data_IF_894072924936
#
_entry.id   IF_894072924936
#
_cell.length_a   1.000
_cell.length_b   1.000
_cell.length_c   1.000
_cell.angle_alpha   90.00
_cell.angle_beta   90.00
_cell.angle_gamma   90.00
#
_symmetry.space_group_name_H-M   'P 1'
#
loop_
_entity.id
_entity.type
_entity.pdbx_description
1 polymer ?
#
# COMPACT_ATOMS: atom_id res chain seq x y z
N UNK A 1 -4.26 -19.28 11.24
CA UNK A 1 -3.77 -17.86 11.06
C UNK A 1 -4.59 -16.83 12.62
N UNK A 2 -3.78 -15.90 13.10
CA UNK A 2 -4.53 -14.83 13.75
C UNK A 2 -5.55 -14.69 13.53
N UNK A 3 -7.06 -14.25 14.22
CA UNK A 3 -8.23 -13.69 13.58
C UNK A 3 -7.57 -11.77 13.34
N UNK A 4 -6.73 -11.49 14.03
CA UNK A 4 -5.99 -9.82 13.24
C UNK A 4 -5.34 -9.78 12.40
N UNK A 5 -5.01 -11.02 11.74
CA UNK A 5 -4.09 -11.26 10.78
C UNK A 5 -4.79 -11.65 9.29
N UNK A 6 -5.80 -12.02 9.66
CA UNK A 6 -7.33 -12.92 9.13
C UNK A 6 -8.18 -11.55 8.36
N UNK A 7 -8.34 -10.44 9.40
CA UNK A 7 -9.53 -9.29 9.30
C UNK A 7 -8.16 -8.18 8.61
N UNK A 8 -7.14 -8.26 8.43
CA UNK A 8 -6.03 -7.27 7.59
C UNK A 8 -6.25 -8.09 6.42
N UNK A 9 -6.17 -9.47 6.37
CA UNK A 9 -6.52 -9.80 4.98
C UNK A 9 -7.33 -9.42 4.17
N UNK A 10 -8.33 -9.79 4.85
CA UNK A 10 -10.16 -9.51 4.39
C UNK A 10 -9.63 -7.56 4.56
N UNK A 11 -9.75 -6.97 4.78
CA UNK A 11 -9.95 -5.94 4.43
C UNK A 11 -8.51 -5.24 3.15
N UNK A 12 -7.68 -6.14 3.46
CA UNK A 12 -6.94 -5.46 2.22
C UNK A 12 -7.84 -5.99 0.48
N UNK A 13 -8.28 -7.41 0.90
CA UNK A 13 -8.81 -8.14 -0.38
C UNK A 13 -9.96 -7.50 -0.67
N UNK A 14 -10.80 -6.82 0.38
CA UNK A 14 -12.35 -6.01 0.14
C UNK A 14 -11.65 -4.65 -0.57
N UNK A 15 -10.67 -3.94 -0.20
CA UNK A 15 -10.03 -2.49 -0.79
C UNK A 15 -9.90 -2.74 -2.18
N UNK A 16 -9.29 -4.21 -2.51
CA UNK A 16 -8.54 -4.27 -4.06
C UNK A 16 -9.73 -4.76 -4.67
N UNK A 17 -10.85 -5.32 -4.18
CA UNK A 17 -11.96 -5.50 -4.89
C UNK A 17 -12.90 -4.71 -5.33
N UNK A 18 -12.57 -3.25 -3.94
CA UNK A 18 -13.53 -1.93 -4.73
C UNK A 18 -12.89 -1.66 -5.76
N UNK A 19 -11.16 -1.73 -6.15
CA UNK A 19 -10.38 -0.72 -6.96
C UNK A 19 -10.68 -1.52 -8.49
N UNK A 20 -10.96 -2.57 -8.35
CA UNK A 20 -11.14 -3.38 -9.59
C UNK A 20 -12.50 -3.60 -10.19
N UNK A 21 -13.84 -3.40 -9.15
CA UNK A 21 -15.21 -3.14 -9.29
C UNK A 21 -15.39 -1.94 -10.25
N UNK A 22 -14.61 -0.75 -9.73
CA UNK A 22 -14.53 0.57 -9.59
C UNK A 22 -14.04 0.58 -11.59
N UNK A 23 -12.69 -0.14 -11.79
CA UNK A 23 -12.26 -0.41 -13.13
C UNK A 23 -12.85 -0.60 -13.99
N UNK A 24 -13.52 -2.01 -13.47
CA UNK A 24 -14.56 -2.64 -14.33
C UNK A 24 -15.68 -2.30 -15.21
N UNK A 25 -16.53 -1.07 -14.02
CA UNK A 25 -17.59 -0.53 -14.17
C UNK A 25 -17.53 1.30 -14.64
N UNK A 26 -15.69 1.40 -14.94
CA UNK A 26 -15.80 2.50 -15.46
C UNK A 26 -14.60 2.30 -16.57
N UNK A 27 -15.23 1.88 -17.62
CA UNK A 27 -13.26 1.66 -18.81
C UNK A 27 -13.66 2.66 -19.61
N UNK A 28 -13.95 3.82 -19.28
CA UNK A 28 -13.68 4.99 -20.37
C UNK A 28 -12.23 5.49 -19.58
N UNK A 29 -11.60 5.97 -21.18
CA UNK A 29 -10.63 6.99 -20.60
C UNK A 29 -10.44 8.43 -19.91
N UNK A 30 -9.97 8.23 -19.25
CA UNK A 30 -9.97 9.90 -18.56
C UNK A 30 -8.41 10.54 -18.63
N UNK A 31 -8.60 11.98 -18.20
CA UNK A 31 -7.43 12.59 -18.42
C UNK A 31 -6.69 12.88 -16.65
N UNK A 32 -5.45 12.42 -16.60
CA UNK A 32 -5.02 12.43 -15.23
C UNK A 32 -4.11 13.63 -15.46
N UNK A 33 -4.50 14.92 -14.11
CA UNK A 33 -3.52 15.61 -14.08
C UNK A 33 -2.57 15.67 -13.00
N UNK A 34 -1.47 15.73 -12.56
CA UNK A 34 -0.60 15.59 -12.25
C UNK A 34 0.57 16.28 -11.94
N UNK A 35 0.64 17.95 -11.99
CA UNK A 35 1.26 18.42 -12.26
C UNK A 35 2.76 19.16 -11.48
N UNK A 36 2.73 18.01 -10.59
CA UNK A 36 3.86 17.81 -9.75
C UNK A 36 5.06 17.03 -10.08
N UNK A 37 4.52 15.97 -10.77
CA UNK A 37 5.57 14.85 -11.24
C UNK A 37 5.42 15.00 -12.72
N UNK A 38 4.25 15.42 -13.84
CA UNK A 38 3.74 15.53 -15.11
C UNK A 38 3.78 16.79 -15.69
N UNK A 39 4.80 16.63 -16.69
CA UNK A 39 4.81 17.84 -17.70
C UNK A 39 3.29 17.62 -18.58
N UNK A 40 2.92 17.41 -18.32
CA UNK A 40 1.54 16.87 -19.49
C UNK A 40 0.98 16.38 -18.81
N UNK A 41 -0.83 16.45 -19.18
CA UNK A 41 -1.92 15.34 -19.06
C UNK A 41 -1.79 13.86 -19.37
N UNK A 42 -1.71 13.46 -18.94
CA UNK A 42 -1.78 11.49 -19.06
C UNK A 42 -3.09 10.70 -19.51
N UNK A 43 -3.59 10.82 -20.79
CA UNK A 43 -4.97 9.72 -21.11
C UNK A 43 -5.13 8.23 -21.22
N UNK A 44 -5.78 7.65 -19.77
CA UNK A 44 -5.41 6.09 -19.57
C UNK A 44 -6.86 5.95 -19.03
N UNK A 45 -7.06 4.35 -19.42
CA UNK A 45 -8.27 3.90 -18.27
C UNK A 45 -8.54 4.22 -17.22
N UNK A 46 -9.58 4.70 -16.40
CA UNK A 46 -9.97 5.10 -15.11
C UNK A 46 -9.02 3.72 -14.06
N UNK A 47 -9.57 2.94 -14.43
CA UNK A 47 -8.83 1.84 -13.84
C UNK A 47 -7.73 1.56 -13.68
N UNK A 48 -6.96 1.79 -14.79
CA UNK A 48 -5.10 1.69 -14.47
C UNK A 48 -4.87 2.66 -13.46
N UNK A 49 -5.45 3.96 -13.56
CA UNK A 49 -4.90 4.88 -12.54
C UNK A 49 -5.50 4.78 -11.09
N UNK A 50 -6.86 4.26 -10.92
CA UNK A 50 -6.67 3.70 -9.63
C UNK A 50 -6.04 3.01 -9.10
N UNK A 51 -6.01 1.55 -9.93
CA UNK A 51 -4.76 0.50 -9.61
C UNK A 51 -3.43 1.21 -9.49
N UNK A 52 -3.22 2.22 -10.04
CA UNK A 52 -1.49 2.43 -10.27
C UNK A 52 -1.21 3.06 -8.38
N UNK A 53 -2.84 4.07 -8.32
CA UNK A 53 -2.42 5.21 -6.86
C UNK A 53 -2.81 4.17 -5.78
N UNK A 54 -3.33 3.22 -6.36
CA UNK A 54 -3.66 2.14 -4.97
C UNK A 54 -2.39 1.00 -4.54
N UNK A 55 -2.00 0.93 -6.05
CA UNK A 55 -0.31 -0.13 -5.54
C UNK A 55 0.94 1.09 -5.29
N UNK A 56 0.87 2.10 -5.45
CA UNK A 56 1.18 3.49 -4.58
C UNK A 56 1.14 3.24 -2.87
N UNK A 57 0.12 3.44 -2.86
CA UNK A 57 -0.17 3.37 -1.31
C UNK A 57 0.01 2.02 -0.40
N UNK A 58 0.14 0.94 -1.43
CA UNK A 58 0.17 -0.21 -0.80
C UNK A 58 1.64 -0.43 -0.32
N UNK A 59 2.54 0.43 -1.67
CA UNK A 59 3.73 -0.24 -1.46
C UNK A 59 4.39 1.10 -0.04
N UNK A 60 3.79 2.31 -0.35
CA UNK A 60 4.30 3.33 0.81
C UNK A 60 4.03 2.81 2.23
N UNK A 61 2.59 1.96 2.35
CA UNK A 61 2.12 1.30 3.80
C UNK A 61 2.82 0.26 4.16
N UNK A 62 3.74 -0.74 2.93
CA UNK A 62 4.44 -1.48 3.49
C UNK A 62 5.79 -1.28 3.64
N UNK A 63 6.14 0.14 3.35
CA UNK A 63 7.45 0.56 3.49
C UNK A 63 7.38 0.89 4.88
N UNK A 64 6.04 2.17 5.49
CA UNK A 64 6.05 1.96 6.79
C UNK A 64 5.86 1.38 7.75
N UNK A 65 5.51 0.24 7.22
CA UNK A 65 5.00 -1.00 8.57
C UNK A 65 6.15 -2.20 8.53
N UNK A 66 7.36 -1.99 7.67
CA UNK A 66 8.57 -2.29 7.66
C UNK A 66 9.20 -2.34 8.22
N UNK A 67 9.69 -0.32 8.38
CA UNK A 67 10.53 0.11 8.98
C UNK A 67 10.48 -0.08 10.73
N UNK A 68 9.68 -0.33 11.35
CA UNK A 68 9.23 -0.41 12.67
C UNK A 68 9.98 -1.33 13.88
N UNK A 69 11.38 -2.33 13.07
CA UNK A 69 11.62 -3.69 13.64
C UNK A 69 13.09 -3.46 13.64
N UNK A 70 14.10 -2.68 13.94
CA UNK A 70 15.14 -2.58 13.90
C UNK A 70 15.79 -1.51 14.75
N UNK A 71 16.13 -1.14 16.36
CA UNK A 71 16.53 -0.65 17.18
C UNK A 71 16.42 -1.10 18.88
N UNK A 72 17.03 -1.83 19.74
CA UNK A 72 16.93 -2.05 20.72
C UNK A 72 16.50 -3.05 21.08
N UNK A 73 16.74 -4.07 21.65
CA UNK A 73 17.21 -5.04 22.62
C UNK A 73 17.61 -5.84 22.26
N UNK A 74 18.63 -6.29 21.58
CA UNK A 74 19.89 -7.16 22.18
C UNK A 74 20.82 -6.25 22.93
N UNK A 75 21.15 -6.77 24.21
CA UNK A 75 21.58 -8.24 24.70
C UNK A 75 21.46 -8.38 26.17
N UNK A 76 21.01 -9.53 26.36
CA UNK A 76 21.30 -9.71 27.79
C UNK A 76 22.58 -10.43 28.22
N UNK A 77 23.55 -9.07 28.94
CA UNK A 77 24.69 -9.62 29.28
C UNK A 77 24.47 -9.76 31.07
N UNK A 78 24.24 -11.31 31.32
CA UNK A 78 24.71 -11.94 32.95
C UNK A 78 25.72 -11.56 32.97
N UNK A 79 26.88 -10.40 33.10
CA UNK A 79 27.89 -10.42 33.89
C UNK A 79 28.19 -10.71 34.98
N UNK A 80 28.47 -11.67 35.43
CA UNK A 80 28.99 -12.24 37.20
C UNK A 80 30.46 -11.45 37.43
N UNK A 81 30.16 -11.70 38.62
CA UNK A 81 31.62 -11.24 39.77
C UNK A 81 32.23 -9.71 39.59
N UNK A 82 32.04 -8.94 40.76
CA UNK A 82 33.25 -8.92 41.49
C UNK A 82 33.04 -8.22 42.79
#
# INVERSE_FOLDING_TARGET
MNAKMFLRAFVFLLLSFVVLYIGMMNPHRIDFYFPVLLEKKVTQPAALLFFAMFAAGVIAGMMLNSGGGSAGKSEGGSGKRK
#
